data_IF_086966236792
#
_entry.id   IF_086966236792
#
_cell.length_a   1.000
_cell.length_b   1.000
_cell.length_c   1.000
_cell.angle_alpha   90.00
_cell.angle_beta   90.00
_cell.angle_gamma   90.00
#
_symmetry.space_group_name_H-M   'P 1'
#
loop_
_entity.id
_entity.type
_entity.pdbx_description
1 polymer ?
#
# COMPACT_ATOMS: atom_id res chain seq x y z
N UNK A 1 -25.22 -32.67 80.99
CA UNK A 1 -26.34 -33.67 81.35
C UNK A 1 -27.19 -33.90 79.68
N UNK A 2 -27.60 -35.20 79.85
CA UNK A 2 -27.84 -36.10 78.81
C UNK A 2 -29.08 -35.56 77.93
N UNK A 3 -28.96 -36.02 76.45
CA UNK A 3 -29.56 -36.24 75.86
C UNK A 3 -30.97 -35.98 75.47
N UNK A 4 -31.48 -35.32 74.36
CA UNK A 4 -32.89 -35.54 73.57
C UNK A 4 -32.50 -35.65 71.89
N UNK A 5 -31.81 -36.76 71.40
CA UNK A 5 -33.37 -37.39 70.53
C UNK A 5 -33.80 -36.30 69.26
N UNK A 6 -33.59 -36.62 67.92
CA UNK A 6 -33.39 -37.59 67.36
C UNK A 6 -34.88 -37.29 66.50
N UNK A 7 -34.84 -36.80 64.94
CA UNK A 7 -35.63 -37.43 63.89
C UNK A 7 -35.57 -36.72 62.51
N UNK A 8 -35.11 -37.15 61.65
CA UNK A 8 -35.29 -37.14 60.23
C UNK A 8 -36.07 -36.57 59.44
N UNK A 9 -35.34 -35.60 58.67
CA UNK A 9 -35.73 -35.53 57.30
C UNK A 9 -35.08 -35.70 56.09
N UNK A 10 -34.88 -36.07 55.19
CA UNK A 10 -33.65 -36.47 53.72
C UNK A 10 -34.00 -34.45 53.24
N UNK A 11 -33.14 -34.55 52.37
CA UNK A 11 -32.54 -34.32 50.83
C UNK A 11 -33.25 -33.05 50.82
N UNK A 12 -32.37 -31.90 49.46
CA UNK A 12 -31.54 -32.24 48.56
C UNK A 12 -31.08 -30.94 48.52
N UNK A 13 -29.46 -30.88 48.39
CA UNK A 13 -28.85 -29.66 47.92
C UNK A 13 -28.72 -29.43 46.11
N UNK A 14 -29.55 -28.36 45.91
CA UNK A 14 -29.64 -28.21 44.15
C UNK A 14 -28.44 -26.90 44.31
N UNK A 15 -27.25 -28.07 43.73
CA UNK A 15 -26.27 -27.52 42.98
C UNK A 15 -26.27 -27.14 41.99
N UNK A 16 -27.14 -26.65 41.10
CA UNK A 16 -27.01 -26.07 39.87
C UNK A 16 -25.46 -25.88 39.49
N UNK A 17 -25.20 -26.59 38.88
CA UNK A 17 -24.33 -26.75 37.78
C UNK A 17 -24.46 -26.04 36.73
N UNK A 18 -23.91 -24.50 36.27
CA UNK A 18 -24.03 -24.21 35.30
C UNK A 18 -23.03 -24.70 34.22
N UNK A 19 -23.19 -25.69 33.58
CA UNK A 19 -22.61 -26.26 32.30
C UNK A 19 -22.30 -24.99 31.39
N UNK A 20 -21.45 -24.30 31.39
CA UNK A 20 -21.28 -23.23 30.66
C UNK A 20 -20.19 -24.70 29.64
N UNK A 21 -21.24 -24.48 28.52
CA UNK A 21 -21.00 -24.95 27.29
C UNK A 21 -19.73 -24.68 26.75
N UNK A 22 -18.20 -25.17 27.19
CA UNK A 22 -17.23 -24.72 26.24
C UNK A 22 -17.31 -25.12 24.97
N UNK A 23 -17.84 -24.49 24.01
CA UNK A 23 -17.68 -24.88 22.71
C UNK A 23 -16.41 -25.23 21.82
N UNK A 24 -15.98 -26.27 22.55
CA UNK A 24 -14.59 -26.82 21.95
C UNK A 24 -15.15 -26.68 20.71
N UNK A 25 -13.78 -25.76 20.10
CA UNK A 25 -13.72 -25.35 18.15
C UNK A 25 -13.09 -26.83 17.93
N UNK A 26 -13.70 -28.25 18.22
CA UNK A 26 -13.41 -29.34 17.57
C UNK A 26 -14.06 -28.82 16.06
N UNK A 27 -13.06 -28.18 14.61
CA UNK A 27 -13.12 -28.32 14.09
C UNK A 27 -12.37 -27.45 12.84
N UNK A 28 -11.24 -26.81 13.24
CA UNK A 28 -10.66 -25.65 12.35
C UNK A 28 -9.04 -26.25 12.78
N UNK A 29 -8.76 -26.96 12.75
CA UNK A 29 -7.32 -27.38 12.35
C UNK A 29 -6.43 -26.90 12.01
N UNK A 30 -5.67 -25.54 12.65
CA UNK A 30 -4.68 -24.82 12.14
C UNK A 30 -3.31 -26.18 11.45
N UNK A 31 -3.32 -25.89 10.44
CA UNK A 31 -1.87 -26.54 9.55
C UNK A 31 -1.21 -25.68 8.75
N UNK A 32 -0.01 -26.09 8.56
CA UNK A 32 0.80 -25.22 7.84
C UNK A 32 0.96 -25.84 6.17
N UNK A 33 1.05 -25.57 4.88
CA UNK A 33 0.85 -25.72 3.93
C UNK A 33 -0.24 -26.29 3.48
N UNK A 34 -1.24 -25.71 3.60
CA UNK A 34 -2.66 -25.66 3.38
C UNK A 34 -2.91 -24.90 1.69
N UNK A 35 -3.30 -25.47 0.50
CA UNK A 35 -3.30 -25.38 -0.71
C UNK A 35 -4.92 -24.99 -0.67
N UNK A 36 -5.15 -23.97 -1.56
CA UNK A 36 -6.36 -23.05 -1.46
C UNK A 36 -6.60 -22.74 -2.93
N UNK A 37 -8.23 -23.72 -4.13
CA UNK A 37 -7.52 -23.36 -5.21
C UNK A 37 -9.12 -22.24 -5.07
N UNK A 38 -9.26 -21.78 -6.74
CA UNK A 38 -10.57 -20.74 -6.43
C UNK A 38 -11.64 -22.11 -7.15
N UNK A 39 -12.79 -22.03 -6.02
CA UNK A 39 -13.85 -23.08 -6.41
C UNK A 39 -14.02 -22.58 -7.88
N UNK A 40 -14.75 -24.02 -8.27
CA UNK A 40 -15.62 -23.92 -9.39
C UNK A 40 -17.30 -23.05 -9.30
N UNK A 41 -17.83 -22.78 -8.26
CA UNK A 41 -18.73 -22.66 -8.04
C UNK A 41 -18.72 -20.76 -7.60
N UNK A 42 -17.63 -20.21 -7.95
CA UNK A 42 -17.58 -18.79 -7.39
C UNK A 42 -17.50 -18.39 -6.03
N UNK A 43 -17.98 -19.26 -5.10
CA UNK A 43 -18.10 -18.81 -3.78
C UNK A 43 -16.65 -18.71 -3.12
N UNK A 44 -16.82 -17.42 -2.09
CA UNK A 44 -15.75 -17.07 -1.22
C UNK A 44 -15.28 -18.33 -0.80
N UNK A 45 -14.06 -18.26 -0.50
CA UNK A 45 -13.86 -19.19 0.46
C UNK A 45 -13.36 -18.66 1.90
N UNK A 46 -13.56 -19.28 2.58
CA UNK A 46 -13.98 -18.66 4.08
C UNK A 46 -12.69 -19.42 5.25
N UNK A 47 -12.44 -18.99 6.29
CA UNK A 47 -11.19 -19.77 7.25
C UNK A 47 -11.49 -19.27 8.18
N UNK A 48 -12.02 -19.40 9.79
CA UNK A 48 -12.85 -20.69 9.69
C UNK A 48 -14.14 -20.75 8.88
N UNK A 49 -14.06 -22.32 8.39
CA UNK A 49 -14.98 -22.16 7.08
C UNK A 49 -16.49 -21.81 7.70
N UNK A 50 -16.34 -21.89 9.09
CA UNK A 50 -17.99 -21.47 9.63
C UNK A 50 -17.99 -19.45 10.14
N UNK A 51 -16.81 -19.01 10.18
CA UNK A 51 -16.35 -17.40 10.14
C UNK A 51 -17.41 -16.64 8.90
N UNK A 52 -17.63 -14.93 9.33
CA UNK A 52 -18.33 -14.56 8.47
C UNK A 52 -17.92 -13.23 9.04
N UNK A 53 -17.97 -12.30 7.80
CA UNK A 53 -17.55 -10.69 8.03
C UNK A 53 -18.71 -9.58 9.42
N UNK A 54 -19.64 -10.54 9.44
CA UNK A 54 -20.52 -9.71 10.27
C UNK A 54 -20.39 -10.34 11.82
N UNK A 55 -19.12 -11.15 12.00
CA UNK A 55 -18.80 -11.68 13.29
C UNK A 55 -17.72 -11.20 13.80
N UNK A 56 -17.53 -11.24 14.96
CA UNK A 56 -15.90 -10.90 15.72
C UNK A 56 -15.47 -11.74 15.15
N UNK A 57 -14.02 -11.30 14.91
CA UNK A 57 -12.63 -12.45 14.55
C UNK A 57 -12.94 -13.71 15.31
N UNK A 58 -12.93 -15.03 14.81
CA UNK A 58 -12.62 -16.50 15.66
C UNK A 58 -11.24 -16.22 16.37
N UNK A 59 -11.67 -16.63 18.16
CA UNK A 59 -10.55 -17.25 18.65
C UNK A 59 -9.70 -18.02 18.05
N UNK A 60 -8.30 -17.84 18.46
CA UNK A 60 -7.37 -18.89 17.95
C UNK A 60 -6.85 -19.21 19.32
N UNK A 61 -6.33 -20.33 19.54
CA UNK A 61 -5.88 -20.66 20.73
C UNK A 61 -3.87 -20.23 20.26
N UNK A 62 -3.45 -19.92 21.48
CA UNK A 62 -2.14 -20.43 21.65
C UNK A 62 -0.96 -20.97 21.09
N UNK A 63 0.20 -21.01 20.36
CA UNK A 63 1.09 -21.21 19.44
C UNK A 63 0.41 -22.31 18.58
N UNK A 64 -0.26 -21.51 17.65
CA UNK A 64 -0.43 -21.84 16.23
C UNK A 64 0.57 -21.21 15.45
N UNK A 65 0.46 -22.32 14.08
CA UNK A 65 1.38 -21.97 12.95
C UNK A 65 0.52 -21.95 11.76
N UNK A 66 0.00 -21.44 11.24
CA UNK A 66 -0.72 -21.77 10.24
C UNK A 66 -0.50 -21.11 8.52
N UNK A 67 -0.50 -22.00 7.65
CA UNK A 67 -0.42 -21.28 6.56
C UNK A 67 -1.18 -21.53 5.51
N UNK A 68 -1.19 -21.08 4.41
CA UNK A 68 -2.08 -21.38 3.12
C UNK A 68 -1.18 -21.18 1.37
N UNK A 69 -1.17 -21.72 0.65
CA UNK A 69 -0.59 -21.21 -0.45
C UNK A 69 -1.95 -21.23 -1.77
N UNK A 70 -2.68 -19.96 -2.03
CA UNK A 70 -3.43 -19.58 -2.52
C UNK A 70 -3.33 -19.41 -4.08
N UNK A 71 -3.75 -20.36 -4.97
CA UNK A 71 -3.43 -20.15 -6.29
C UNK A 71 -4.52 -19.35 -6.64
N UNK A 72 -4.05 -18.69 -7.90
CA UNK A 72 -5.10 -17.26 -9.03
C UNK A 72 -4.63 -17.87 -10.34
N UNK A 73 -6.00 -18.21 -10.74
CA UNK A 73 -5.76 -18.38 -12.17
C UNK A 73 -5.35 -17.64 -13.21
N UNK A 74 -5.21 -17.83 -14.48
CA UNK A 74 -4.73 -16.83 -15.33
C UNK A 74 -6.02 -16.32 -15.60
N UNK A 75 -6.10 -14.82 -15.87
CA UNK A 75 -6.93 -13.89 -15.81
C UNK A 75 -8.11 -13.41 -15.28
N UNK A 76 -7.32 -13.95 -13.40
CA UNK A 76 -8.30 -13.54 -12.29
C UNK A 76 -6.75 -12.99 -11.44
N UNK A 77 -7.55 -11.89 -10.49
CA UNK A 77 -7.09 -11.53 -9.17
C UNK A 77 -7.64 -12.78 -7.98
N UNK A 78 -7.42 -12.81 -7.05
CA UNK A 78 -7.33 -13.31 -5.44
C UNK A 78 -7.39 -11.15 -4.57
N UNK A 79 -9.06 -11.76 -4.28
CA UNK A 79 -9.36 -10.29 -2.86
C UNK A 79 -9.10 -10.88 -1.73
N UNK A 80 -8.23 -10.68 -0.97
CA UNK A 80 -8.00 -11.63 0.37
C UNK A 80 -8.63 -10.64 1.72
N UNK A 81 -9.73 -10.77 2.50
CA UNK A 81 -10.15 -9.73 3.46
C UNK A 81 -9.64 -10.56 5.12
N UNK A 82 -8.61 -9.56 6.34
CA UNK A 82 -8.21 -10.69 7.04
C UNK A 82 -9.10 -9.78 8.19
N UNK A 83 -9.68 -10.25 9.41
CA UNK A 83 -9.91 -9.92 10.51
C UNK A 83 -9.53 -10.66 11.49
N UNK A 84 -8.56 -9.78 12.18
CA UNK A 84 -7.42 -10.29 13.21
C UNK A 84 -6.30 -9.98 13.92
N UNK A 85 -6.41 -10.16 15.16
CA UNK A 85 -5.08 -9.43 16.15
C UNK A 85 -4.55 -10.28 16.73
N UNK A 86 -3.52 -9.84 16.70
CA UNK A 86 -2.06 -10.57 17.22
C UNK A 86 -2.15 -9.88 18.69
N UNK A 87 -1.98 -10.43 19.89
CA UNK A 87 -2.02 -9.98 21.71
C UNK A 87 -0.65 -9.58 22.39
N UNK A 88 0.91 -10.16 20.94
CA UNK A 88 1.90 -9.75 21.25
C UNK A 88 2.61 -9.05 20.28
N UNK A 89 3.87 -8.54 20.54
CA UNK A 89 4.52 -8.14 19.15
C UNK A 89 5.55 -9.07 18.28
N UNK A 90 5.56 -10.26 18.79
CA UNK A 90 6.47 -10.93 17.37
C UNK A 90 5.17 -11.95 16.97
N UNK A 91 4.36 -12.16 17.25
CA UNK A 91 3.35 -12.57 16.39
C UNK A 91 2.81 -11.90 15.18
N UNK A 92 2.65 -12.39 13.58
CA UNK A 92 2.45 -11.49 12.75
C UNK A 92 1.81 -12.51 11.69
N UNK A 93 0.87 -11.52 10.80
CA UNK A 93 0.54 -12.15 10.00
C UNK A 93 1.20 -11.48 8.98
N UNK A 94 1.16 -12.66 7.82
CA UNK A 94 2.43 -12.34 6.77
C UNK A 94 1.82 -12.94 5.47
N UNK A 95 2.03 -12.16 4.50
CA UNK A 95 1.42 -12.56 2.52
C UNK A 95 3.04 -11.88 1.83
N UNK A 96 2.96 -12.87 0.93
CA UNK A 96 3.99 -13.15 -0.14
C UNK A 96 3.08 -13.12 -1.19
N UNK A 97 3.34 -12.14 -2.18
CA UNK A 97 2.51 -11.99 -3.47
C UNK A 97 3.46 -13.13 -4.25
N UNK A 98 2.98 -13.11 -5.75
CA UNK A 98 3.72 -13.73 -7.06
C UNK A 98 5.31 -13.03 -7.48
N UNK A 99 5.33 -12.02 -6.66
CA UNK A 99 6.56 -11.41 -7.15
C UNK A 99 7.42 -11.45 -5.96
N UNK A 100 7.21 -11.83 -4.83
CA UNK A 100 7.81 -12.12 -4.20
C UNK A 100 8.05 -10.75 -2.49
N UNK A 101 6.68 -9.73 -3.21
CA UNK A 101 6.40 -8.86 -1.90
C UNK A 101 5.93 -8.97 -1.04
N UNK A 102 6.92 -8.75 0.66
CA UNK A 102 6.53 -9.29 1.82
C UNK A 102 5.56 -8.07 2.17
N UNK A 103 4.52 -8.55 3.33
CA UNK A 103 4.10 -8.15 4.08
C UNK A 103 3.60 -8.16 5.36
N UNK A 104 4.00 -7.73 6.50
CA UNK A 104 3.76 -8.21 8.17
C UNK A 104 3.19 -7.04 8.73
N UNK A 105 2.38 -8.14 9.42
CA UNK A 105 1.35 -6.92 10.30
C UNK A 105 0.83 -7.99 11.79
N UNK A 106 0.13 -6.37 12.72
CA UNK A 106 0.05 -7.25 13.83
C UNK A 106 -1.68 -7.17 14.00
N UNK A 107 -2.22 -6.41 13.18
CA UNK A 107 -3.71 -6.59 13.44
C UNK A 107 -4.27 -5.91 12.01
N UNK A 108 -5.52 -6.81 11.81
CA UNK A 108 -5.98 -6.75 10.31
C UNK A 108 -8.12 -6.27 10.56
N UNK A 109 -8.02 -5.29 10.13
CA UNK A 109 -9.15 -4.75 10.65
C UNK A 109 -10.24 -4.82 8.86
N UNK A 110 -10.23 -6.14 8.19
CA UNK A 110 -10.62 -6.66 7.30
C UNK A 110 -10.55 -5.48 5.94
N UNK A 111 -9.36 -4.38 5.89
CA UNK A 111 -8.99 -4.31 4.60
C UNK A 111 -8.02 -5.02 3.38
N UNK A 112 -8.48 -4.95 2.54
CA UNK A 112 -8.67 -6.08 1.13
C UNK A 112 -7.11 -5.82 1.17
N UNK A 113 -6.28 -7.15 0.59
CA UNK A 113 -5.37 -7.49 -0.56
C UNK A 113 -5.70 -8.10 -1.77
N UNK A 114 -5.19 -7.38 -2.73
CA UNK A 114 -5.11 -7.96 -4.45
C UNK A 114 -3.82 -8.84 -4.81
N UNK A 115 -3.93 -9.87 -5.23
CA UNK A 115 -3.00 -10.96 -5.35
C UNK A 115 -3.30 -11.11 -7.23
N UNK A 116 -2.10 -10.78 -7.76
CA UNK A 116 -2.52 -11.46 -9.05
C UNK A 116 -1.87 -12.81 -9.10
N UNK A 117 -2.09 -13.74 -10.54
CA UNK A 117 -1.44 -15.07 -10.94
C UNK A 117 0.00 -15.19 -10.55
N UNK A 118 0.20 -16.14 -10.11
CA UNK A 118 -0.44 -17.60 -10.43
C UNK A 118 -0.45 -17.95 -8.47
N UNK A 119 -0.04 -17.05 -7.53
CA UNK A 119 -0.45 -17.86 -6.52
C UNK A 119 0.36 -16.64 -5.54
N UNK A 120 -0.21 -16.86 -4.10
CA UNK A 120 0.22 -15.83 -3.06
C UNK A 120 0.04 -17.01 -2.18
N UNK A 121 1.38 -16.55 -0.65
CA UNK A 121 1.10 -17.37 0.26
C UNK A 121 0.49 -16.57 1.47
N UNK A 122 -0.24 -16.62 2.23
CA UNK A 122 -0.89 -16.10 3.86
C UNK A 122 -0.12 -17.31 4.73
N UNK A 123 0.27 -16.74 5.60
CA UNK A 123 0.80 -17.13 6.94
C UNK A 123 0.56 -16.82 7.92
N UNK A 124 0.39 -16.99 9.28
CA UNK A 124 0.09 -16.46 10.34
C UNK A 124 0.93 -17.13 11.66
N UNK A 125 1.94 -17.16 12.64
CA UNK A 125 2.38 -17.89 14.00
C UNK A 125 2.14 -16.56 15.07
N UNK A 126 1.36 -17.41 16.05
CA UNK A 126 1.18 -17.21 17.42
C UNK A 126 1.67 -17.31 18.42
N UNK A 127 2.06 -16.58 19.49
CA UNK A 127 2.97 -17.78 20.67
C UNK A 127 1.46 -17.47 21.80
N UNK A 128 0.61 -15.97 21.98
CA UNK A 128 -0.46 -15.80 22.46
C UNK A 128 -1.41 -16.01 21.74
N UNK A 129 -2.74 -16.30 22.78
CA UNK A 129 -4.06 -16.66 22.01
C UNK A 129 -4.64 -15.08 21.17
N UNK A 130 -5.06 -15.52 20.15
CA UNK A 130 -5.25 -14.68 19.24
C UNK A 130 -6.48 -14.55 18.69
N UNK A 131 -6.84 -13.76 17.47
CA UNK A 131 -7.62 -13.74 16.37
C UNK A 131 -7.44 -13.72 15.61
N UNK A 132 -8.52 -14.90 14.44
CA UNK A 132 -7.83 -14.64 12.76
C UNK A 132 -8.95 -15.42 12.43
N UNK A 133 -9.23 -14.53 11.22
CA UNK A 133 -10.25 -14.93 10.33
C UNK A 133 -9.90 -14.50 8.40
N UNK A 134 -10.17 -15.27 7.76
CA UNK A 134 -10.04 -14.48 6.53
C UNK A 134 -11.04 -14.90 5.26
N UNK A 135 -11.56 -14.21 4.71
CA UNK A 135 -12.03 -14.60 3.12
C UNK A 135 -11.25 -14.35 1.81
N UNK A 136 -10.96 -14.84 1.65
CA UNK A 136 -11.14 -14.98 -0.22
C UNK A 136 -11.95 -15.44 -1.49
N UNK A 137 -11.87 -13.92 -2.09
CA UNK A 137 -12.92 -13.71 -3.43
C UNK A 137 -11.85 -14.12 -4.49
N UNK A 138 -12.16 -14.79 -5.41
CA UNK A 138 -11.59 -14.87 -6.86
C UNK A 138 -12.18 -13.66 -8.11
N UNK A 139 -11.27 -12.90 -8.24
CA UNK A 139 -11.98 -11.51 -9.45
C UNK A 139 -11.66 -11.56 -10.67
N UNK A 140 -12.15 -11.57 -11.81
CA UNK A 140 -11.39 -11.33 -13.35
C UNK A 140 -10.95 -9.83 -13.31
N UNK A 141 -10.05 -9.81 -14.36
CA UNK A 141 -9.84 -8.18 -14.66
C UNK A 141 -10.71 -7.80 -15.04
N UNK A 142 -10.73 -6.41 -15.30
CA UNK A 142 -11.58 -5.43 -16.22
C UNK A 142 -11.07 -5.75 -17.85
N UNK A 143 -12.16 -5.81 -18.47
CA UNK A 143 -12.37 -6.40 -19.82
C UNK A 143 -11.70 -4.81 -20.33
N UNK A 144 -11.00 -5.26 -21.31
CA UNK A 144 -10.46 -3.75 -22.35
C UNK A 144 -9.77 -2.68 -21.55
N UNK A 145 -8.75 -2.15 -22.08
CA UNK A 145 -8.08 -0.71 -21.90
C UNK A 145 -9.05 0.03 -21.63
N UNK A 146 -9.02 0.52 -20.86
CA UNK A 146 -9.23 2.48 -20.44
C UNK A 146 -8.74 3.53 -21.43
N UNK A 147 -6.98 3.28 -21.46
CA UNK A 147 -6.49 3.77 -21.88
C UNK A 147 -5.14 3.32 -22.99
N UNK A 148 -4.61 3.86 -23.52
CA UNK A 148 -2.95 3.16 -23.63
C UNK A 148 -2.52 4.41 -24.22
N UNK A 149 -1.22 5.05 -23.37
CA UNK A 149 -0.90 6.61 -23.50
C UNK A 149 0.66 6.29 -23.57
N UNK A 150 0.96 6.92 -24.37
CA UNK A 150 2.93 7.49 -24.77
C UNK A 150 3.10 8.69 -23.48
N UNK A 151 3.85 8.57 -22.51
CA UNK A 151 4.20 9.13 -21.73
C UNK A 151 5.81 9.53 -21.90
N UNK A 152 5.96 10.51 -22.88
CA UNK A 152 7.20 11.18 -23.49
C UNK A 152 7.29 13.05 -22.49
N UNK A 153 6.87 13.58 -23.28
CA UNK A 153 7.16 15.17 -22.82
C UNK A 153 6.39 15.60 -21.94
N UNK A 154 5.29 15.12 -21.53
CA UNK A 154 4.67 15.37 -20.13
C UNK A 154 4.40 14.25 -19.31
N UNK A 155 4.24 14.67 -18.69
CA UNK A 155 3.85 13.60 -17.21
C UNK A 155 2.60 13.19 -17.19
N UNK A 156 2.11 12.35 -16.78
CA UNK A 156 0.14 12.07 -16.58
C UNK A 156 0.44 11.78 -15.12
N UNK A 157 -0.76 12.52 -14.71
CA UNK A 157 -1.29 12.33 -13.37
C UNK A 157 -2.77 11.71 -13.73
N UNK A 158 -2.83 10.46 -12.91
CA UNK A 158 -4.39 9.67 -12.69
C UNK A 158 -4.66 9.86 -11.25
N UNK A 159 -6.16 9.85 -11.27
CA UNK A 159 -6.95 9.58 -9.99
C UNK A 159 -6.88 8.43 -10.34
N UNK A 160 -6.14 7.38 -9.26
CA UNK A 160 -5.68 6.36 -9.68
C UNK A 160 -6.97 4.82 -8.87
N UNK A 161 -7.34 5.47 -7.97
CA UNK A 161 -8.37 5.11 -7.23
C UNK A 161 -9.93 5.34 -7.33
N UNK A 162 -10.20 6.14 -8.14
CA UNK A 162 -11.63 6.83 -8.81
C UNK A 162 -12.47 5.61 -9.14
N UNK A 163 -12.12 5.17 -10.64
CA UNK A 163 -12.76 4.24 -11.00
C UNK A 163 -11.91 2.45 -10.80
N UNK A 164 -12.66 1.47 -11.46
CA UNK A 164 -12.13 0.20 -11.66
C UNK A 164 -11.83 0.74 -13.84
N UNK A 165 -10.14 0.43 -13.67
CA UNK A 165 -9.98 0.49 -15.05
C UNK A 165 -8.29 -0.25 -14.84
N UNK A 166 -8.25 -0.14 -16.68
CA UNK A 166 -6.82 -1.27 -17.00
C UNK A 166 -6.44 0.04 -18.28
N UNK A 167 -4.92 0.19 -18.15
CA UNK A 167 -4.07 1.07 -18.77
C UNK A 167 -2.62 0.82 -19.41
N UNK A 168 -2.13 0.87 -20.04
CA UNK A 168 -0.99 0.68 -20.86
C UNK A 168 -0.20 1.95 -20.67
N UNK A 169 1.16 2.31 -20.26
CA UNK A 169 1.77 3.21 -20.50
C UNK A 169 3.30 3.04 -21.04
N UNK A 170 3.59 3.91 -22.16
CA UNK A 170 4.58 3.66 -22.52
C UNK A 170 5.92 4.82 -22.92
N UNK A 171 6.93 4.60 -22.62
CA UNK A 171 8.39 5.36 -22.41
C UNK A 171 9.00 5.15 -23.32
N UNK A 172 9.70 6.24 -23.80
CA UNK A 172 11.18 6.46 -24.49
C UNK A 172 12.03 5.58 -24.20
N UNK A 173 12.36 5.53 -22.44
CA UNK A 173 13.41 4.86 -21.84
C UNK A 173 13.20 3.80 -21.02
N UNK A 174 11.31 3.32 -20.88
CA UNK A 174 10.75 3.19 -19.96
C UNK A 174 9.99 4.08 -18.99
N UNK A 175 9.55 3.74 -17.56
CA UNK A 175 8.26 4.38 -17.15
C UNK A 175 9.47 4.88 -15.78
N UNK A 176 8.31 5.63 -15.31
CA UNK A 176 8.87 6.43 -13.30
C UNK A 176 7.63 6.32 -12.75
N UNK A 177 7.45 5.84 -11.51
CA UNK A 177 6.21 6.16 -11.28
C UNK A 177 6.20 6.66 -9.70
N UNK A 178 5.46 6.93 -8.98
CA UNK A 178 5.26 7.73 -7.71
C UNK A 178 3.79 7.73 -7.38
N UNK A 179 3.81 6.84 -6.44
CA UNK A 179 1.94 7.38 -5.54
C UNK A 179 1.99 7.82 -4.50
N UNK A 180 0.93 9.10 -4.82
CA UNK A 180 0.65 10.36 -4.08
C UNK A 180 -0.68 9.62 -2.97
N UNK A 181 -0.73 9.11 -1.94
CA UNK A 181 -1.95 8.56 -1.28
C UNK A 181 -3.09 10.26 -0.91
N UNK A 182 -4.09 10.70 -1.15
CA UNK A 182 -4.89 11.50 -0.59
C UNK A 182 -4.74 11.59 0.56
N UNK A 183 -4.54 10.78 1.42
CA UNK A 183 -4.38 10.88 3.05
C UNK A 183 -3.04 9.78 3.09
N UNK A 184 -1.94 10.68 3.64
CA UNK A 184 -0.88 9.70 4.03
C UNK A 184 -0.67 8.98 4.99
N UNK A 185 -1.31 9.24 6.13
CA UNK A 185 -2.41 8.27 7.23
C UNK A 185 -2.77 6.98 6.84
N UNK A 186 -3.82 7.50 5.64
CA UNK A 186 -4.58 5.82 5.11
C UNK A 186 -4.35 5.52 3.64
N UNK A 187 -3.68 4.83 3.31
CA UNK A 187 -3.57 4.64 1.97
C UNK A 187 -3.76 2.95 1.68
N UNK A 188 -4.60 2.48 2.69
CA UNK A 188 -4.76 0.99 2.39
C UNK A 188 -5.30 0.43 0.74
N UNK A 189 -6.12 2.11 0.00
CA UNK A 189 -6.76 2.17 -1.25
C UNK A 189 -5.95 1.80 -2.38
N UNK A 190 -4.38 2.29 -2.44
CA UNK A 190 -3.26 1.75 -3.15
C UNK A 190 -3.08 0.34 -3.56
N UNK A 191 -3.84 -0.23 -1.71
CA UNK A 191 -3.20 -2.07 -2.48
C UNK A 191 -4.30 -2.49 -4.20
N UNK A 192 -5.12 -1.73 -3.81
CA UNK A 192 -6.10 -2.42 -5.13
C UNK A 192 -5.51 -2.00 -6.94
N UNK A 193 -4.57 -1.31 -6.81
CA UNK A 193 -4.05 -0.95 -7.97
C UNK A 193 -2.52 -1.57 -8.15
N UNK A 194 -2.66 -2.80 -9.07
CA UNK A 194 -1.68 -3.71 -9.99
C UNK A 194 -0.46 -3.22 -10.73
N UNK A 195 0.72 -3.08 -10.78
CA UNK A 195 1.46 -3.08 -11.79
C UNK A 195 2.22 -4.05 -12.45
N UNK A 196 2.20 -3.96 -13.69
CA UNK A 196 3.06 -5.28 -14.07
C UNK A 196 3.93 -4.37 -15.42
N UNK A 197 5.17 -4.66 -15.60
CA UNK A 197 5.87 -5.11 -16.74
C UNK A 197 5.46 -5.94 -18.08
N UNK A 198 4.94 -5.08 -18.87
CA UNK A 198 4.46 -5.78 -20.44
C UNK A 198 2.70 -4.94 -20.60
N UNK A 199 2.54 -5.04 -21.65
CA UNK A 199 0.68 -4.41 -22.27
C UNK A 199 -0.18 -4.88 -21.40
N UNK A 200 -0.40 -6.62 -20.76
CA UNK A 200 -1.59 -6.76 -19.73
C UNK A 200 -1.18 -7.21 -18.60
N UNK A 201 -2.22 -7.62 -17.97
CA UNK A 201 -2.13 -8.35 -16.89
C UNK A 201 -1.07 -10.15 -17.13
N UNK A 202 -0.84 -10.19 -18.25
CA UNK A 202 -0.01 -11.53 -18.73
C UNK A 202 1.18 -11.28 -18.52
N UNK A 203 2.15 -9.84 -18.04
CA UNK A 203 2.94 -9.40 -18.38
C UNK A 203 3.54 -9.71 -16.82
N UNK A 204 4.74 -9.66 -16.64
CA UNK A 204 5.62 -9.65 -15.35
C UNK A 204 4.70 -8.61 -14.42
N UNK A 205 4.55 -8.86 -12.85
CA UNK A 205 3.66 -8.63 -11.43
C UNK A 205 4.57 -8.05 -11.56
N UNK A 206 4.82 -7.04 -11.09
CA UNK A 206 6.26 -6.05 -10.09
C UNK A 206 5.11 -5.88 -8.57
N UNK A 207 4.50 -4.98 -8.25
CA UNK A 207 4.37 -4.73 -6.98
C UNK A 207 2.72 -4.26 -6.70
N UNK A 208 2.25 -3.54 -6.07
CA UNK A 208 1.16 -3.13 -6.12
C UNK A 208 1.48 -1.37 -5.54
N UNK A 209 0.32 -0.36 -5.50
CA UNK A 209 0.58 0.38 -5.19
C UNK A 209 1.07 0.94 -3.93
N UNK A 210 0.60 0.06 -3.21
CA UNK A 210 0.30 0.22 -1.37
C UNK A 210 2.20 -0.12 -1.08
N UNK A 211 2.59 -1.06 -2.02
CA UNK A 211 3.97 -1.36 -1.52
C UNK A 211 5.17 -0.44 -2.51
N UNK A 212 4.90 -0.18 -3.28
CA UNK A 212 5.92 0.75 -4.36
C UNK A 212 5.64 2.14 -3.14
N UNK A 213 4.91 2.87 -2.94
CA UNK A 213 4.44 3.48 -1.85
C UNK A 213 5.60 3.63 -0.89
N UNK A 214 5.45 2.88 -0.02
CA UNK A 214 5.86 2.38 1.22
C UNK A 214 7.64 2.23 1.16
N UNK A 215 7.90 1.73 -0.25
CA UNK A 215 9.04 1.92 -0.60
C UNK A 215 10.14 3.24 -0.37
N UNK A 216 9.04 4.62 -0.51
CA UNK A 216 9.36 5.66 -0.30
C UNK A 216 10.40 6.03 -1.99
N UNK A 217 10.40 5.26 -2.71
CA UNK A 217 11.27 5.22 -3.98
C UNK A 217 10.18 5.21 -4.76
N UNK A 218 11.01 6.16 -6.09
CA UNK A 218 10.30 6.15 -7.49
C UNK A 218 10.79 4.21 -7.96
N UNK A 219 9.48 3.79 -9.06
CA UNK A 219 9.81 2.69 -9.33
C UNK A 219 9.82 3.06 -10.56
N UNK A 220 11.09 2.12 -11.18
CA UNK A 220 11.48 2.42 -12.99
C UNK A 220 11.57 1.38 -13.48
N UNK A 221 10.58 1.36 -14.51
CA UNK A 221 10.40 0.00 -15.23
C UNK A 221 11.63 0.42 -16.89
N UNK A 222 12.24 -0.83 -16.99
CA UNK A 222 12.82 -1.06 -18.63
C UNK A 222 11.93 -1.20 -20.11
N UNK A 223 10.83 -0.78 -19.89
CA UNK A 223 10.03 -0.49 -20.81
C UNK A 223 8.74 -0.41 -20.62
N UNK A 224 7.16 -0.97 -21.53
CA UNK A 224 6.12 -0.50 -20.86
C UNK A 224 5.47 -1.08 -19.54
N UNK A 225 4.60 -0.21 -18.86
CA UNK A 225 3.98 -0.59 -17.87
C UNK A 225 1.93 -0.85 -18.69
N UNK A 226 1.83 -1.78 -17.17
CA UNK A 226 0.50 -2.05 -17.45
C UNK A 226 -0.02 -1.85 -16.22
N UNK A 227 -1.05 -1.00 -15.96
CA UNK A 227 -1.62 -0.28 -14.69
C UNK A 227 -2.86 -1.02 -14.50
N UNK A 228 -3.39 -1.74 -13.19
CA UNK A 228 -4.92 -1.64 -13.59
C UNK A 228 -5.58 -1.41 -11.78
N UNK A 229 -5.95 -0.80 -11.70
CA UNK A 229 -7.38 -0.33 -10.37
C UNK A 229 -8.19 -1.39 -10.48
N UNK A 230 -8.64 -2.44 -9.56
CA UNK A 230 -9.34 -3.15 -9.02
C UNK A 230 -10.53 -3.09 -8.56
N UNK A 231 -10.54 -1.64 -7.72
CA UNK A 231 -11.76 -1.24 -6.70
C UNK A 231 -12.15 0.13 -7.25
N UNK A 232 -13.08 0.46 -7.12
CA UNK A 232 -13.33 2.30 -7.12
C UNK A 232 -13.47 2.71 -5.68
N UNK A 233 -12.75 2.62 -4.89
CA UNK A 233 -12.69 3.45 -3.17
C UNK A 233 -13.25 5.06 -3.59
N UNK A 234 -13.14 5.43 -4.62
CA UNK A 234 -13.65 7.30 -4.93
C UNK A 234 -12.31 7.76 -3.66
N UNK A 235 -11.01 7.25 -3.04
CA UNK A 235 -10.36 7.95 -2.12
C UNK A 235 -9.65 9.35 -2.96
N UNK A 236 -9.47 9.42 -4.49
CA UNK A 236 -8.41 10.37 -5.69
C UNK A 236 -7.27 9.73 -5.29
N UNK A 237 -6.59 8.99 -4.50
CA UNK A 237 -5.45 8.98 -4.33
C UNK A 237 -4.81 9.19 -6.02
N UNK A 238 -3.46 9.90 -6.57
CA UNK A 238 -3.08 10.09 -7.51
C UNK A 238 -1.67 9.40 -7.95
N UNK A 239 -1.38 8.93 -8.95
CA UNK A 239 -0.43 8.74 -9.34
C UNK A 239 0.34 9.52 -10.60
N UNK A 240 1.57 9.64 -10.77
CA UNK A 240 2.67 10.47 -11.19
C UNK A 240 3.02 9.19 -12.21
N UNK A 241 2.95 9.50 -13.29
CA UNK A 241 3.98 8.79 -14.45
C UNK A 241 4.61 9.47 -15.70
N UNK A 242 5.80 9.35 -15.56
CA UNK A 242 6.45 10.06 -16.42
C UNK A 242 7.63 9.19 -17.08
N UNK A 243 8.28 9.37 -18.22
CA UNK A 243 9.43 8.93 -19.07
C UNK A 243 10.23 8.67 -18.23
N UNK A 244 11.00 7.86 -18.07
CA UNK A 244 12.13 7.69 -16.99
C UNK A 244 13.40 7.85 -17.50
N UNK A 245 13.45 8.50 -18.71
CA UNK A 245 14.71 9.40 -19.11
C UNK A 245 14.85 10.39 -18.39
N UNK A 246 13.52 11.30 -17.70
CA UNK A 246 14.24 12.14 -17.20
C UNK A 246 14.65 12.17 -15.99
N UNK A 247 14.19 10.75 -14.96
CA UNK A 247 14.50 10.47 -13.89
C UNK A 247 15.44 9.36 -13.48
N UNK A 248 15.51 8.62 -14.52
CA UNK A 248 16.27 7.63 -14.28
C UNK A 248 17.88 8.19 -13.65
N UNK A 249 18.46 9.39 -14.22
CA UNK A 249 20.15 10.03 -13.81
C UNK A 249 19.96 10.82 -12.19
N UNK A 250 19.06 10.75 -11.61
CA UNK A 250 18.63 11.14 -10.24
C UNK A 250 19.52 9.92 -9.24
N UNK A 251 19.97 10.91 -8.42
CA UNK A 251 21.21 10.10 -7.40
C UNK A 251 19.66 9.61 -6.04
N UNK A 252 19.06 11.18 -5.91
CA UNK A 252 17.73 10.71 -5.39
C UNK A 252 16.58 11.00 -5.60
N UNK A 253 15.92 10.72 -5.93
CA UNK A 253 14.38 11.16 -6.11
C UNK A 253 13.43 10.92 -5.41
N UNK A 254 12.25 11.58 -5.16
CA UNK A 254 11.90 11.30 -3.92
C UNK A 254 10.08 12.30 -3.84
N UNK A 255 9.08 12.13 -3.35
CA UNK A 255 8.00 12.71 -2.99
C UNK A 255 8.03 13.83 -2.04
N UNK A 256 7.58 14.82 -2.50
CA UNK A 256 7.23 16.22 -1.49
C UNK A 256 6.00 15.90 -0.55
N UNK A 257 5.76 14.98 0.21
CA UNK A 257 4.86 14.67 1.08
C UNK A 257 5.03 15.18 2.31
N UNK A 258 4.43 16.95 1.92
CA UNK A 258 3.68 17.50 2.93
C UNK A 258 1.70 18.23 2.92
N UNK A 259 1.88 17.79 4.02
CA UNK A 259 0.23 18.16 4.36
C UNK A 259 -0.52 19.49 4.05
N UNK A 260 -1.60 19.58 3.48
CA UNK A 260 -2.26 20.59 3.27
C UNK A 260 -2.40 21.91 4.48
N UNK A 261 -2.26 23.05 4.77
CA UNK A 261 -2.03 24.00 5.96
C UNK A 261 -1.15 23.69 6.58
N UNK A 262 0.07 22.92 6.00
CA UNK A 262 0.97 22.94 7.27
C UNK A 262 2.74 23.64 6.71
N UNK A 263 3.62 23.87 7.52
CA UNK A 263 4.63 24.15 7.29
C UNK A 263 5.57 22.84 7.03
N UNK A 264 6.63 22.55 6.29
CA UNK A 264 7.22 21.23 6.50
C UNK A 264 8.57 21.15 6.06
N UNK A 265 9.57 20.60 6.18
CA UNK A 265 10.94 20.96 6.01
C UNK A 265 11.22 19.02 5.41
N UNK A 266 12.04 19.44 3.90
CA UNK A 266 12.11 18.32 3.01
C UNK A 266 13.47 18.14 2.75
N UNK A 267 14.50 17.09 2.84
CA UNK A 267 15.95 16.92 2.80
C UNK A 267 16.08 15.89 1.70
N UNK A 268 16.96 16.04 0.72
CA UNK A 268 17.51 15.61 -0.51
C UNK A 268 19.10 15.52 -0.13
N UNK A 269 19.60 14.24 -0.74
CA UNK A 269 20.83 14.48 -1.19
C UNK A 269 21.24 13.90 -2.62
N UNK A 270 21.88 14.48 -3.05
CA UNK A 270 22.61 14.03 -4.52
C UNK A 270 24.18 13.91 -4.29
N UNK A 271 25.32 13.97 -3.41
CA UNK A 271 26.37 13.60 -3.41
C UNK A 271 26.85 14.22 -4.53
N UNK A 272 27.70 13.54 -5.44
CA UNK A 272 27.99 14.80 -6.87
C UNK A 272 27.41 14.34 -7.90
N UNK A 273 26.06 13.94 -7.62
CA UNK A 273 24.85 13.72 -8.88
C UNK A 273 23.42 14.43 -8.01
N UNK A 274 22.84 15.08 -9.83
CA UNK A 274 21.57 15.18 -9.24
C UNK A 274 20.65 14.87 -8.39
N UNK A 275 19.65 15.51 -7.63
CA UNK A 275 18.58 15.07 -6.60
C UNK A 275 17.07 15.35 -6.79
N UNK A 276 16.09 15.29 -6.86
CA UNK A 276 15.16 15.90 -7.13
C UNK A 276 13.76 15.76 -5.72
N UNK A 277 12.80 17.02 -5.78
CA UNK A 277 11.53 16.99 -5.18
C UNK A 277 10.77 16.90 -6.11
N UNK A 278 9.70 16.20 -5.98
CA UNK A 278 8.29 16.37 -6.75
C UNK A 278 6.99 16.60 -5.69
N UNK A 279 6.18 17.30 -6.24
CA UNK A 279 4.27 17.44 -5.74
C UNK A 279 4.01 17.01 -6.81
N UNK A 280 2.82 16.55 -6.54
CA UNK A 280 1.55 16.21 -7.37
C UNK A 280 0.40 16.99 -7.10
N UNK A 281 -0.52 17.44 -7.79
CA UNK A 281 -1.86 17.95 -7.49
C UNK A 281 -1.65 19.70 -7.35
N UNK A 282 -3.03 20.60 -7.69
CA UNK A 282 -2.88 22.36 -7.81
C UNK A 282 -2.93 22.55 -6.29
N UNK A 283 -1.60 22.50 -5.53
CA UNK A 283 -1.08 22.91 -4.47
C UNK A 283 0.01 24.22 -4.38
N UNK A 284 -0.55 24.86 -3.88
CA UNK A 284 -0.14 26.12 -3.63
C UNK A 284 1.28 25.90 -3.04
N UNK A 285 2.21 25.82 -2.77
CA UNK A 285 3.23 25.80 -2.37
C UNK A 285 4.17 27.44 -2.47
N UNK A 286 4.74 27.66 -1.15
CA UNK A 286 5.50 28.55 -0.92
C UNK A 286 6.91 27.94 -0.54
N UNK A 287 8.08 28.19 -1.26
CA UNK A 287 9.32 27.79 -0.91
C UNK A 287 9.53 29.10 0.37
N UNK A 288 9.59 29.08 1.49
CA UNK A 288 10.40 29.62 2.53
C UNK A 288 11.81 29.65 2.74
N UNK A 289 12.79 28.78 3.11
CA UNK A 289 13.75 28.21 2.80
C UNK A 289 14.68 27.43 2.10
N UNK A 290 15.71 27.81 1.42
CA UNK A 290 16.64 26.24 1.15
C UNK A 290 17.86 26.56 1.74
N UNK A 291 18.50 25.33 2.53
CA UNK A 291 19.73 25.21 2.80
C UNK A 291 20.51 24.39 1.56
N UNK A 292 20.99 25.13 1.00
CA UNK A 292 21.94 24.16 -0.23
C UNK A 292 23.41 24.37 0.01
N UNK A 293 24.22 23.55 -1.21
CA UNK A 293 25.57 24.32 -1.62
C UNK A 293 25.87 25.18 -2.13
N UNK A 294 26.71 26.48 -2.09
CA UNK A 294 26.86 27.66 -2.61
C UNK A 294 27.43 27.43 -3.98
N UNK A 295 27.71 26.66 -4.21
CA UNK A 295 27.75 25.97 -5.73
C UNK A 295 26.97 25.32 -6.73
N UNK A 296 25.64 24.79 -6.06
CA UNK A 296 24.96 24.16 -6.57
C UNK A 296 23.52 25.20 -7.22
N UNK A 297 23.26 24.45 -7.64
CA UNK A 297 22.18 24.96 -8.66
C UNK A 297 20.24 24.42 -7.71
N UNK A 298 19.38 24.91 -7.79
CA UNK A 298 18.21 24.59 -7.89
C UNK A 298 17.83 25.40 -8.99
N UNK A 299 16.86 23.92 -9.59
CA UNK A 299 16.26 24.16 -11.20
C UNK A 299 14.87 23.66 -10.53
N UNK A 300 13.64 24.71 -11.14
CA UNK A 300 12.66 24.38 -10.80
C UNK A 300 11.58 23.81 -12.25
N UNK A 301 10.74 22.55 -12.42
CA UNK A 301 10.30 22.31 -13.67
C UNK A 301 8.83 22.30 -12.89
N UNK A 302 7.78 22.46 -14.30
CA UNK A 302 6.33 22.36 -13.94
C UNK A 302 6.20 21.54 -15.29
N UNK A 303 6.06 19.63 -14.64
CA UNK A 303 5.50 19.03 -15.39
C UNK A 303 6.87 17.98 -16.04
N UNK A 304 7.23 17.98 -16.76
CA UNK A 304 8.79 17.00 -17.03
C UNK A 304 9.95 17.83 -16.79
N UNK A 305 11.60 16.87 -16.19
CA UNK A 305 11.93 17.49 -16.51
C UNK A 305 13.08 17.35 -17.38
N UNK A 306 12.39 18.21 -18.25
CA UNK A 306 13.12 18.80 -19.35
C UNK A 306 12.93 20.17 -20.13
N UNK A 307 13.43 20.09 -21.25
CA UNK A 307 13.56 21.89 -21.81
C UNK A 307 11.66 22.39 -22.02
N UNK A 308 10.69 22.02 -21.99
CA UNK A 308 9.55 21.95 -22.07
C UNK A 308 8.92 22.68 -20.72
N UNK A 309 9.18 21.55 -19.82
CA UNK A 309 8.76 21.89 -18.36
C UNK A 309 9.95 22.87 -17.55
N UNK A 310 10.76 23.34 -18.06
CA UNK A 310 11.63 24.34 -17.50
C UNK A 310 11.37 25.78 -17.43
N UNK A 311 10.85 25.99 -15.66
CA UNK A 311 10.63 27.39 -15.57
C UNK A 311 11.63 28.32 -15.44
N UNK A 312 12.66 27.81 -14.19
CA UNK A 312 13.95 28.69 -13.79
C UNK A 312 15.12 27.63 -12.93
N UNK A 313 16.28 28.43 -13.14
CA UNK A 313 16.89 28.23 -12.37
C UNK A 313 17.41 29.19 -11.20
N UNK A 314 17.93 29.09 -10.25
CA UNK A 314 18.68 29.45 -9.13
C UNK A 314 19.69 29.23 -8.66
N UNK A 315 21.14 30.12 -8.60
CA UNK A 315 22.45 29.81 -7.71
C UNK A 315 22.16 29.50 -6.37
N UNK A 316 22.84 28.68 -5.49
CA UNK A 316 23.23 28.51 -4.16
C UNK A 316 23.57 29.73 -3.57
N UNK A 317 24.46 30.65 -4.37
CA UNK A 317 24.86 31.69 -3.76
C UNK A 317 23.79 33.20 -3.57
N UNK A 318 22.69 32.84 -4.55
CA UNK A 318 22.08 33.88 -4.21
C UNK A 318 20.07 33.43 -3.92
N UNK A 319 19.82 32.17 -3.90
CA UNK A 319 18.23 31.59 -3.74
C UNK A 319 18.11 32.62 -2.62
N UNK A 320 18.70 32.81 -1.63
CA UNK A 320 18.05 33.42 -0.39
C UNK A 320 17.41 34.93 -0.78
N UNK A 321 17.77 35.29 -1.30
CA UNK A 321 17.34 36.68 -1.50
C UNK A 321 16.20 36.71 -2.66
N UNK A 322 15.76 35.62 -3.50
CA UNK A 322 14.82 35.35 -3.85
C UNK A 322 13.30 34.70 -3.14
N UNK A 323 14.22 34.55 -1.65
CA UNK A 323 12.28 33.96 -1.11
C UNK A 323 11.68 35.09 -0.03
N UNK A 324 10.21 34.88 0.22
CA UNK A 324 9.60 33.62 -0.76
C UNK A 324 9.20 33.42 -1.89
N UNK A 325 9.79 32.16 -2.46
CA UNK A 325 8.93 32.20 -3.75
C UNK A 325 7.56 31.21 -3.84
N UNK A 326 6.59 31.30 -4.60
CA UNK A 326 5.40 30.50 -4.81
C UNK A 326 5.12 29.58 -6.48
N UNK A 327 4.89 28.57 -6.20
CA UNK A 327 5.15 27.77 -7.43
C UNK A 327 3.46 27.27 -7.35
N UNK A 328 2.87 26.89 -8.54
CA UNK A 328 1.70 26.64 -8.80
C UNK A 328 1.58 25.57 -9.91
N UNK A 329 1.58 24.21 -9.94
CA UNK A 329 1.37 23.36 -11.14
C UNK A 329 1.11 22.21 -10.97
N UNK A 330 0.43 21.63 -11.31
CA UNK A 330 -0.18 20.28 -11.28
C UNK A 330 0.64 19.29 -10.36
N UNK A 331 2.51 19.41 -11.57
CA UNK A 331 3.08 18.87 -11.32
C UNK A 331 4.73 19.72 -11.15
N UNK A 332 5.15 20.31 -10.05
CA UNK A 332 6.56 20.94 -9.92
C UNK A 332 7.62 19.82 -9.15
N UNK A 333 8.51 19.73 -9.97
CA UNK A 333 9.95 18.99 -9.98
C UNK A 333 10.85 20.54 -9.08
N UNK A 334 11.53 20.22 -8.29
CA UNK A 334 12.59 20.99 -7.60
C UNK A 334 13.83 19.96 -7.52
N UNK A 335 14.87 20.55 -8.47
CA UNK A 335 16.06 20.01 -8.99
C UNK A 335 16.86 20.37 -8.00
N UNK A 336 17.60 19.47 -7.85
CA UNK A 336 19.44 20.39 -6.94
C UNK A 336 20.62 19.45 -8.14
N UNK A 337 21.11 20.13 -8.57
CA UNK A 337 22.06 19.87 -9.03
C UNK A 337 23.15 18.55 -8.52
N UNK A 338 23.67 18.73 -7.70
CA UNK A 338 24.23 18.26 -6.46
C UNK A 338 24.33 18.23 -5.53
N UNK A 339 24.80 17.92 -3.93
CA UNK A 339 25.01 17.82 -2.56
C UNK A 339 24.01 17.86 -1.79
N UNK A 340 23.69 18.05 -0.84
CA UNK A 340 22.81 18.08 0.23
C UNK A 340 22.15 19.61 0.12
N UNK A 341 20.64 19.25 -0.35
CA UNK A 341 19.92 20.52 0.31
C UNK A 341 18.54 20.03 0.96
N UNK A 342 18.21 20.99 2.02
CA UNK A 342 17.09 20.69 2.70
C UNK A 342 16.24 22.61 3.03
N UNK A 343 14.79 21.97 1.79
CA UNK A 343 13.90 23.01 1.29
C UNK A 343 12.74 22.86 2.98
N UNK A 344 12.61 24.15 2.95
CA UNK A 344 11.35 24.32 4.16
C UNK A 344 9.70 25.25 2.96
N UNK A 345 8.93 24.83 3.01
CA UNK A 345 7.64 24.49 2.12
C UNK A 345 6.50 24.56 2.96
N UNK A 346 5.62 25.97 2.70
CA UNK A 346 4.32 26.24 3.30
C UNK A 346 3.56 25.68 2.39
N UNK A 347 2.37 25.07 2.84
CA UNK A 347 1.62 24.03 1.64
C UNK A 347 0.16 24.86 2.01
N UNK A 348 -0.57 25.28 0.90
CA UNK A 348 -1.52 25.98 1.10
C UNK A 348 -2.38 25.45 0.06
N UNK A 349 -3.92 25.64 0.48
CA UNK A 349 -4.79 24.71 -0.55
C UNK A 349 -4.82 25.24 -2.04
#
# INVERSE_FOLDING_TARGET
MLLYTAMNSFSALVTIALLISTVSSAGNVCKTGNVLNRPVNDQPVYWPATWRENQSAPALEAEQSCSWIVTVPSGYYAKLIISGKMNDNISHFQTIDSAGNFVQTTHEGEQPYYFPSPKFTLAMSNEKAATFGFKIVWGKYPSGLKYDMGVSRSPVVVNITKDIFAAEYSGTSGISLFAFPANPKNYFSLRSTLVFEGKDFNGRYISNLYSLYQSRKQFLSSGLVYIVNLEASNVLDQLLIQDSAYTNNLQQYSELDCPINSTCSVTINGGDKASALVTVGEKHQVLLDLVMQVSAWVTVYYGSINNFGYYKSYAGESILSNLPMTFDSEVVHYVISHGKASFTFQMNP
#
